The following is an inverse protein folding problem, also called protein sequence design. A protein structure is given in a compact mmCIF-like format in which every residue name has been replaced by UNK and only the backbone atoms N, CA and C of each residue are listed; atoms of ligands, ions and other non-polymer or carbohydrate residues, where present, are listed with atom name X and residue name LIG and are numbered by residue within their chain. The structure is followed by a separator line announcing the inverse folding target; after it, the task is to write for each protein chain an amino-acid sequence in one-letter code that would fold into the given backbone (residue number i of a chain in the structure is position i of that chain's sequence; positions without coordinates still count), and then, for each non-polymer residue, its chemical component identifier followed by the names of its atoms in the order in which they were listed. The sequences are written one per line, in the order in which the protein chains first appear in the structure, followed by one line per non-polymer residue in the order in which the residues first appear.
data_IF_835273096900
#
_entry.id   IF_835273096900
#
_cell.length_a   1.000
_cell.length_b   1.000
_cell.length_c   1.000
_cell.angle_alpha   90.00
_cell.angle_beta   90.00
_cell.angle_gamma   90.00
#
_symmetry.space_group_name_H-M   'P 1'
#
loop_
_entity.id
_entity.type
_entity.pdbx_description
1 polymer ?
#
# COMPACT_ATOMS: atom_id res chain seq x y z
N UNK A 1 9.89 12.01 -10.21
CA UNK A 1 8.76 12.15 -9.94
C UNK A 1 8.31 10.80 -9.65
N UNK A 2 7.16 10.74 -8.73
CA UNK A 2 6.54 9.06 -8.83
C UNK A 2 5.62 9.18 -9.47
N UNK A 3 5.66 7.44 -10.07
CA UNK A 3 4.38 7.90 -11.03
C UNK A 3 2.79 7.45 -10.91
N UNK A 4 2.46 8.42 -8.88
CA UNK A 4 1.36 8.93 -9.04
C UNK A 4 1.24 9.90 -8.99
N UNK A 5 -0.23 10.25 -9.36
CA UNK A 5 -1.20 11.63 -9.05
C UNK A 5 -1.07 11.71 -7.77
N UNK A 6 -0.74 12.71 -7.27
CA UNK A 6 -0.48 13.03 -5.83
C UNK A 6 -1.78 14.55 -5.39
N UNK A 7 -2.39 15.22 -6.29
CA UNK A 7 -3.27 16.02 -6.58
C UNK A 7 -4.35 15.45 -5.99
N UNK A 8 -4.44 14.27 -7.00
CA UNK A 8 -5.55 13.66 -6.70
C UNK A 8 -5.81 12.85 -5.61
N UNK A 9 -4.55 12.38 -4.43
CA UNK A 9 -4.86 11.62 -3.57
C UNK A 9 -4.68 12.52 -2.25
N UNK A 10 -4.68 13.90 -2.63
CA UNK A 10 -4.14 15.42 -1.60
C UNK A 10 -6.12 15.70 -1.70
N UNK A 11 -6.79 15.34 -2.46
CA UNK A 11 -8.10 15.61 -2.92
C UNK A 11 -9.21 15.32 -1.24
N UNK A 12 -9.72 15.98 -0.43
CA UNK A 12 -10.80 16.12 0.37
C UNK A 12 -11.58 14.82 0.32
N UNK A 13 -11.58 13.52 1.15
CA UNK A 13 -13.02 12.67 1.05
C UNK A 13 -14.16 13.62 1.11
N UNK A 14 -15.37 13.62 -0.18
CA UNK A 14 -16.45 13.93 0.07
C UNK A 14 -17.18 13.75 1.10
N UNK A 15 -17.45 15.08 2.04
CA UNK A 15 -18.87 14.57 2.86
C UNK A 15 -18.08 15.60 4.16
N UNK A 16 -18.59 15.35 5.22
CA UNK A 16 -18.31 16.29 6.75
C UNK A 16 -17.27 16.30 7.17
N UNK A 17 -16.12 14.74 6.75
CA UNK A 17 -14.98 14.09 7.46
C UNK A 17 -14.13 14.24 6.20
N UNK A 18 -13.80 15.40 5.66
CA UNK A 18 -12.53 15.56 4.67
C UNK A 18 -11.25 14.57 4.83
N UNK A 19 -10.85 13.93 6.07
CA UNK A 19 -10.30 12.75 6.40
C UNK A 19 -10.74 11.51 5.87
N UNK A 20 -12.04 11.08 6.05
CA UNK A 20 -12.67 10.34 5.84
C UNK A 20 -12.65 8.90 6.82
N UNK A 21 -13.12 8.01 6.81
CA UNK A 21 -13.01 7.09 8.07
C UNK A 21 -11.55 6.26 8.89
N UNK A 22 -11.94 5.78 9.67
CA UNK A 22 -10.71 5.35 10.46
C UNK A 22 -10.33 3.66 9.75
N UNK A 23 -9.26 3.25 8.99
CA UNK A 23 -9.46 2.03 8.52
C UNK A 23 -8.65 1.28 9.20
N UNK A 24 -8.55 1.31 10.66
CA UNK A 24 -7.25 0.27 11.23
C UNK A 24 -8.26 -1.06 11.31
N UNK A 25 -9.21 -1.62 11.54
CA UNK A 25 -10.00 -2.64 11.11
C UNK A 25 -10.70 -2.75 9.84
N UNK A 26 -10.26 -2.27 8.55
CA UNK A 26 -11.23 -2.23 7.74
C UNK A 26 -10.53 -3.45 6.79
N UNK A 27 -11.33 -3.82 6.52
CA UNK A 27 -11.14 -5.13 5.42
C UNK A 27 -9.64 -4.68 4.14
N UNK A 28 -9.87 -3.46 3.38
CA UNK A 28 -8.98 -2.65 2.61
C UNK A 28 -7.72 -2.74 3.10
N UNK A 29 -7.09 -2.41 4.46
CA UNK A 29 -5.85 -2.41 5.31
C UNK A 29 -5.62 -3.97 5.59
N UNK A 30 -6.50 -4.88 5.93
CA UNK A 30 -5.56 -6.18 6.40
C UNK A 30 -5.37 -6.69 4.01
N UNK A 31 -5.92 -6.20 3.23
CA UNK A 31 -6.03 -6.74 1.89
C UNK A 31 -4.22 -5.93 1.41
N UNK A 32 -4.12 -4.81 1.81
CA UNK A 32 -2.96 -4.55 1.76
C UNK A 32 -1.66 -4.96 2.54
N UNK A 33 -1.99 -5.33 3.49
CA UNK A 33 -0.70 -5.81 4.75
C UNK A 33 -0.78 -7.35 4.02
N UNK A 34 -1.73 -8.40 3.37
CA UNK A 34 -1.71 -9.27 2.87
C UNK A 34 -0.98 -9.46 1.41
N UNK A 35 -1.18 -8.08 1.01
CA UNK A 35 -0.33 -7.83 -0.19
C UNK A 35 0.93 -7.44 -0.31
N UNK A 36 1.54 -6.71 0.75
CA UNK A 36 3.00 -6.24 1.58
C UNK A 36 3.52 -7.54 1.97
N UNK A 37 3.20 -8.73 2.76
CA UNK A 37 3.61 -9.73 3.10
C UNK A 37 4.34 -10.46 2.44
N UNK A 38 5.31 -10.40 2.57
CA UNK A 38 6.55 -11.34 2.21
C UNK A 38 7.04 -12.18 3.47
N UNK A 39 7.81 -13.90 2.66
CA UNK A 39 8.25 -14.63 3.93
C UNK A 39 9.92 -14.11 3.25
N UNK A 40 10.38 -14.62 4.37
CA UNK A 40 12.11 -15.30 4.17
C UNK A 40 12.08 -15.88 3.64
N UNK A 41 13.33 -15.41 2.53
CA UNK A 41 14.03 -16.16 1.72
C UNK A 41 14.96 -17.38 2.54
N UNK A 42 14.40 -18.63 3.05
CA UNK A 42 14.69 -19.34 4.21
C UNK A 42 15.50 -20.64 3.35
N UNK A 43 16.89 -21.04 3.52
CA UNK A 43 17.02 -22.38 2.86
C UNK A 43 16.06 -23.57 3.32
N UNK A 44 14.72 -24.11 3.17
CA UNK A 44 13.78 -24.80 3.66
C UNK A 44 14.40 -26.82 2.75
N UNK A 45 15.53 -26.45 2.80
CA UNK A 45 16.03 -27.94 2.38
C UNK A 45 14.83 -28.68 1.17
N UNK A 46 14.67 -29.89 2.19
CA UNK A 46 13.41 -31.05 1.41
C UNK A 46 12.34 -30.28 1.84
N UNK A 47 11.83 -29.02 2.41
CA UNK A 47 10.61 -28.62 2.56
C UNK A 47 10.60 -27.07 1.79
N UNK A 48 11.05 -27.22 0.04
CA UNK A 48 11.06 -26.08 -0.15
C UNK A 48 9.43 -26.36 -0.75
N UNK A 49 8.74 -25.08 -0.96
CA UNK A 49 7.41 -24.31 -1.62
C UNK A 49 7.95 -22.74 -1.90
N UNK A 50 6.74 -22.43 -2.68
CA UNK A 50 7.14 -20.77 -3.01
C UNK A 50 6.78 -20.27 -1.75
N UNK A 51 7.93 -19.22 -2.15
CA UNK A 51 7.92 -18.30 -0.50
C UNK A 51 6.47 -17.24 -1.37
N UNK A 52 6.06 -16.94 -0.47
CA UNK A 52 5.15 -15.40 -0.25
C UNK A 52 6.12 -13.95 -1.05
N UNK A 53 6.22 -13.60 -2.26
CA UNK A 53 6.53 -12.44 -2.34
C UNK A 53 5.13 -11.04 -2.12
N UNK A 54 5.95 -10.25 -1.81
CA UNK A 54 5.38 -9.28 -2.06
C UNK A 54 4.33 -8.50 -3.01
N UNK A 55 3.53 -8.30 -3.32
CA UNK A 55 2.64 -7.89 -4.71
C UNK A 55 2.50 -6.24 -4.49
N UNK A 56 3.67 -5.94 -4.66
CA UNK A 56 3.77 -3.91 -4.56
C UNK A 56 2.63 -3.40 -5.57
N UNK A 57 2.62 -3.98 -7.23
CA UNK A 57 1.64 -3.14 -7.85
C UNK A 57 0.14 -3.65 -7.06
N UNK A 58 -0.31 -4.21 -6.27
CA UNK A 58 -1.38 -4.23 -5.69
C UNK A 58 -1.41 -3.83 -4.87
N UNK A 59 -0.24 -3.55 -4.00
CA UNK A 59 -0.03 -2.47 -2.52
C UNK A 59 -0.92 -0.76 -3.27
N UNK A 60 0.33 -0.65 -4.31
CA UNK A 60 0.10 0.30 -4.83
C UNK A 60 -1.52 0.88 -5.56
N UNK A 61 -1.90 0.19 -5.95
CA UNK A 61 -3.91 0.17 -6.37
C UNK A 61 -4.64 -0.01 -5.04
N UNK A 62 -4.63 -0.47 -4.38
CA UNK A 62 -5.08 -0.87 -2.88
C UNK A 62 -5.19 0.71 -1.93
N UNK A 63 -3.66 1.36 -2.06
CA UNK A 63 -3.32 2.02 -1.41
C UNK A 63 -4.16 3.39 -2.01
N UNK A 64 -4.23 3.16 -3.25
CA UNK A 64 -4.81 4.58 -4.09
C UNK A 64 -6.06 4.72 -3.55
N UNK A 65 -6.88 3.65 -3.82
CA UNK A 65 -7.95 3.39 -3.57
C UNK A 65 -8.50 3.98 -2.29
N UNK A 66 -7.83 3.54 -1.05
CA UNK A 66 -7.64 3.85 -0.02
C UNK A 66 -7.70 5.87 -0.02
N UNK A 67 -6.83 5.83 -0.17
CA UNK A 67 -5.99 7.70 -0.05
C UNK A 67 -7.44 8.81 -1.15
N UNK A 68 -7.95 7.74 -2.37
CA UNK A 68 -8.39 8.57 -3.03
C UNK A 68 -9.68 8.60 -2.48
N UNK A 69 -10.74 7.20 -1.96
CA UNK A 69 -11.87 7.14 -1.72
C UNK A 69 -12.87 7.00 -0.16
N UNK A 70 -11.63 6.60 0.54
CA UNK A 70 -12.08 6.02 1.99
C UNK A 70 -11.05 6.86 3.15
N UNK A 71 -10.26 6.95 3.31
CA UNK A 71 -9.25 7.71 4.50
C UNK A 71 -8.09 8.31 4.01
N UNK A 72 -8.02 9.82 4.56
CA UNK A 72 -6.67 10.00 4.76
C UNK A 72 -5.52 9.46 6.10
N UNK A 73 -5.48 8.34 5.47
CA UNK A 73 -4.99 6.97 6.35
C UNK A 73 -3.01 7.29 6.38
N UNK A 74 -2.98 7.83 7.52
CA UNK A 74 -0.72 7.53 6.66
C UNK A 74 -0.14 6.48 7.40
N UNK A 75 -0.61 5.13 7.35
CA UNK A 75 -0.31 3.93 7.69
C UNK A 75 -0.11 3.75 5.99
N UNK A 76 -1.24 3.76 5.46
CA UNK A 76 -1.70 3.67 3.59
C UNK A 76 -0.78 4.53 2.97
N UNK A 77 -0.58 5.36 3.37
CA UNK A 77 0.86 6.55 2.95
C UNK A 77 1.88 5.90 3.20
N UNK A 78 2.38 5.03 4.20
CA UNK A 78 3.51 4.97 4.26
C UNK A 78 3.56 3.54 3.27
N UNK A 79 2.59 2.60 3.54
CA UNK A 79 2.79 1.48 2.49
C UNK A 79 2.46 1.88 1.28
N UNK A 80 2.28 2.82 0.91
CA UNK A 80 2.05 3.51 -0.56
C UNK A 80 3.74 3.59 -0.91
N UNK A 81 4.42 4.66 -0.56
CA UNK A 81 5.57 4.94 -0.34
C UNK A 81 6.75 3.84 -0.48
N UNK A 82 6.59 3.19 0.47
CA UNK A 82 7.30 1.63 0.16
C UNK A 82 7.16 0.93 -1.14
N UNK A 83 6.05 0.97 -1.23
CA UNK A 83 5.68 -0.25 -2.86
C UNK A 83 6.19 0.74 -3.91
N UNK A 84 6.15 1.73 -3.37
CA UNK A 84 7.06 2.64 -4.89
C UNK A 84 7.95 2.69 -5.10
N UNK A 85 8.53 2.95 -3.98
CA UNK A 85 10.28 3.30 -3.50
C UNK A 85 10.92 1.32 -4.28
N UNK A 86 9.90 0.44 -3.62
CA UNK A 86 10.04 -1.33 -4.36
C UNK A 86 10.35 -0.84 -5.22
N UNK A 87 9.35 -0.36 -6.23
CA UNK A 87 8.97 -0.64 -7.84
C UNK A 87 9.87 0.45 -8.30
N UNK A 88 10.04 1.18 -8.50
CA UNK A 88 10.50 2.64 -8.69
C UNK A 88 12.16 3.07 -8.40
N UNK A 89 12.54 2.60 -7.42
CA UNK A 89 13.49 2.83 -6.39
C UNK A 89 13.78 4.54 -5.73
N UNK A 90 14.28 5.28 -5.69
CA UNK A 90 14.72 6.68 -4.94
C UNK A 90 13.80 7.37 -5.73
N UNK A 91 13.12 7.89 -6.91
CA UNK A 91 12.18 8.10 -7.58
C UNK A 91 10.94 7.88 -6.88
N UNK A 92 10.44 6.94 -6.35
CA UNK A 92 9.38 6.45 -5.33
C UNK A 92 9.65 6.99 -4.33
N UNK A 93 10.63 7.07 -3.36
CA UNK A 93 10.63 7.60 -2.35
C UNK A 93 10.07 9.03 -2.05
N UNK A 94 10.61 9.84 -3.44
CA UNK A 94 10.84 11.25 -3.47
C UNK A 94 9.35 12.20 -4.24
#
# INVERSE_FOLDING_TARGET
MPSIDLDALLKPIPGDNPSGADLRYHKLTEEVKEARRREEDLDLGVWKREVKVADYPKVIKLSKEALTKHSKDLQIASWLTEALTATEGLPGLL
#
